data_IF_122605013085
#
_entry.id   IF_122605013085
#
_cell.length_a   1.000
_cell.length_b   1.000
_cell.length_c   1.000
_cell.angle_alpha   90.00
_cell.angle_beta   90.00
_cell.angle_gamma   90.00
#
_symmetry.space_group_name_H-M   'P 1'
#
loop_
_entity.id
_entity.type
_entity.pdbx_description
1 polymer ?
#
# COMPACT_ATOMS: atom_id res chain seq x y z
N UNK A 1 15.57 -28.93 -4.22
CA UNK A 1 14.41 -28.29 -4.86
C UNK A 1 14.41 -26.88 -4.70
N UNK A 2 14.06 -26.26 -6.12
CA UNK A 2 14.22 -24.98 -6.39
C UNK A 2 13.20 -24.03 -5.41
N UNK A 3 13.95 -22.93 -4.57
CA UNK A 3 13.19 -22.16 -3.89
C UNK A 3 12.12 -21.28 -4.67
N UNK A 4 10.82 -21.49 -4.03
CA UNK A 4 10.09 -20.89 -4.62
C UNK A 4 9.12 -19.92 -3.31
N UNK A 5 9.15 -18.21 -4.44
CA UNK A 5 9.20 -17.15 -3.46
C UNK A 5 7.48 -17.24 -2.55
N UNK A 6 7.47 -16.61 -1.39
CA UNK A 6 5.82 -16.99 -0.97
C UNK A 6 4.92 -16.04 -1.61
N UNK A 7 5.02 -15.05 -2.59
CA UNK A 7 4.16 -14.49 -3.07
C UNK A 7 3.80 -15.35 -4.16
N UNK A 8 4.31 -16.72 -4.84
CA UNK A 8 4.03 -16.87 -5.73
C UNK A 8 3.51 -18.22 -4.70
N UNK A 9 4.24 -18.55 -3.91
CA UNK A 9 3.92 -20.47 -3.77
C UNK A 9 2.01 -19.94 -2.94
N UNK A 10 1.66 -18.90 -2.51
CA UNK A 10 0.52 -18.70 -1.80
C UNK A 10 -0.49 -17.68 -2.52
N UNK A 11 -0.36 -18.21 -3.75
CA UNK A 11 -1.13 -16.96 -4.78
C UNK A 11 -2.33 -17.97 -4.71
N UNK A 12 -3.42 -17.54 -4.56
CA UNK A 12 -4.51 -17.89 -4.30
C UNK A 12 -5.29 -18.68 -5.49
N UNK A 13 -6.03 -19.82 -5.68
CA UNK A 13 -6.08 -21.12 -6.58
C UNK A 13 -7.40 -20.51 -6.78
N UNK A 14 -8.56 -20.76 -5.86
CA UNK A 14 -10.14 -20.04 -6.21
C UNK A 14 -10.21 -19.04 -4.91
N UNK A 15 -11.52 -18.71 -4.74
CA UNK A 15 -11.98 -17.85 -4.41
C UNK A 15 -11.89 -17.67 -2.81
N UNK A 16 -12.28 -18.73 -2.23
CA UNK A 16 -12.10 -19.59 -0.88
C UNK A 16 -10.52 -18.81 0.31
N UNK A 17 -9.43 -18.99 -1.00
CA UNK A 17 -8.57 -18.94 -0.57
C UNK A 17 -8.08 -16.92 -0.77
N UNK A 18 -8.53 -16.34 -0.97
CA UNK A 18 -8.71 -14.97 -1.36
C UNK A 18 -9.05 -13.86 -0.24
N UNK A 19 -7.75 -13.21 0.21
CA UNK A 19 -7.88 -12.38 1.11
C UNK A 19 -8.88 -11.13 1.27
N UNK A 20 -9.67 -10.83 2.17
CA UNK A 20 -9.79 -9.18 2.41
C UNK A 20 -10.62 -8.65 1.08
N UNK A 21 -11.76 -9.39 0.37
CA UNK A 21 -12.42 -9.40 -0.78
C UNK A 21 -13.86 -9.44 -0.88
N UNK A 22 -14.26 -10.23 0.09
CA UNK A 22 -15.29 -10.99 0.12
C UNK A 22 -17.03 -10.21 -0.65
N UNK A 23 -16.71 -9.30 -0.41
CA UNK A 23 -17.80 -7.82 -1.28
C UNK A 23 -17.66 -8.43 -3.13
N UNK A 24 -16.37 -8.53 -3.57
CA UNK A 24 -16.40 -8.65 -4.74
C UNK A 24 -16.04 -10.22 -5.06
N UNK A 25 -16.11 -11.32 -4.45
CA UNK A 25 -16.04 -12.81 -4.29
C UNK A 25 -17.31 -13.27 -4.31
N UNK A 26 -18.16 -12.65 -3.75
CA UNK A 26 -19.79 -12.66 -3.45
C UNK A 26 -20.64 -12.27 -4.77
N UNK A 27 -19.89 -11.28 -5.24
CA UNK A 27 -20.72 -10.26 -6.67
C UNK A 27 -20.24 -11.21 -7.59
N UNK A 28 -18.95 -11.82 -7.56
CA UNK A 28 -18.65 -12.80 -8.75
C UNK A 28 -19.08 -14.41 -8.88
N UNK A 29 -18.78 -15.03 -7.61
CA UNK A 29 -19.90 -16.44 -7.45
C UNK A 29 -20.99 -15.97 -7.64
N UNK A 30 -21.83 -14.95 -7.55
CA UNK A 30 -23.45 -14.80 -7.65
C UNK A 30 -23.39 -14.58 -9.22
N UNK A 31 -23.22 -14.16 -9.95
CA UNK A 31 -22.78 -14.07 -11.56
C UNK A 31 -22.35 -15.14 -12.12
N UNK A 32 -21.58 -16.28 -11.83
CA UNK A 32 -21.49 -17.25 -11.83
C UNK A 32 -22.90 -18.20 -11.89
N UNK A 33 -23.12 -19.06 -10.71
CA UNK A 33 -23.75 -19.27 -11.03
C UNK A 33 -25.89 -19.09 -10.89
N UNK A 34 -25.63 -17.81 -11.50
CA UNK A 34 -26.75 -17.35 -12.00
C UNK A 34 -26.31 -17.38 -13.63
N UNK A 35 -25.69 -17.79 -13.89
CA UNK A 35 -25.14 -17.46 -15.64
C UNK A 35 -25.36 -16.16 -16.18
N UNK A 36 -25.04 -14.84 -15.29
CA UNK A 36 -25.20 -13.89 -15.92
C UNK A 36 -24.09 -13.03 -15.66
N UNK A 37 -23.42 -13.33 -16.44
CA UNK A 37 -21.48 -12.71 -16.47
C UNK A 37 -21.62 -11.84 -16.98
N UNK A 38 -21.37 -10.96 -16.78
CA UNK A 38 -20.62 -9.82 -17.39
C UNK A 38 -19.51 -9.91 -18.44
N UNK A 39 -19.27 -9.42 -19.68
CA UNK A 39 -18.13 -9.43 -20.86
C UNK A 39 -17.19 -9.08 -20.81
N UNK A 40 -17.52 -7.32 -19.52
CA UNK A 40 -16.28 -6.80 -19.87
C UNK A 40 -16.06 -6.41 -18.38
N UNK A 41 -14.95 -6.38 -17.46
CA UNK A 41 -14.89 -6.05 -16.44
C UNK A 41 -13.76 -4.63 -15.90
N UNK A 42 -13.84 -4.07 -14.62
CA UNK A 42 -12.92 -3.21 -14.56
C UNK A 42 -12.39 -3.68 -13.19
N UNK A 43 -11.05 -4.69 -12.81
CA UNK A 43 -10.51 -4.52 -11.45
C UNK A 43 -10.12 -3.29 -10.82
N UNK A 44 -9.93 -2.45 -10.23
CA UNK A 44 -9.61 -1.12 -9.89
C UNK A 44 -9.11 -1.32 -8.01
N UNK A 45 -7.72 -0.59 -7.79
CA UNK A 45 -6.78 -0.90 -6.65
C UNK A 45 -6.22 -0.78 -6.41
N UNK A 46 -5.55 -0.55 -5.20
CA UNK A 46 -4.05 -0.46 -5.18
C UNK A 46 -3.26 -1.84 -5.65
N UNK A 47 -2.03 -1.71 -5.87
CA UNK A 47 -1.08 -2.68 -6.24
C UNK A 47 -0.99 -3.82 -5.03
N UNK A 48 -0.66 -4.81 -5.38
CA UNK A 48 -0.89 -6.10 -4.42
C UNK A 48 -2.19 -6.85 -3.70
N UNK A 49 -3.30 -6.06 -4.20
CA UNK A 49 -4.22 -6.70 -3.63
C UNK A 49 -4.98 -7.79 -4.18
N UNK A 50 -4.75 -7.96 -4.96
CA UNK A 50 -5.23 -9.47 -5.75
C UNK A 50 -5.86 -9.49 -7.38
N UNK A 51 -5.87 -8.07 -8.28
CA UNK A 51 -6.31 -7.88 -9.11
C UNK A 51 -6.40 -8.93 -10.42
N UNK A 52 -4.77 -9.14 -10.78
CA UNK A 52 -4.71 -10.16 -11.19
C UNK A 52 -4.77 -11.31 -11.14
N UNK A 53 -4.52 -11.90 -9.61
CA UNK A 53 -5.01 -12.78 -9.03
C UNK A 53 -6.84 -13.48 -9.29
N UNK A 54 -7.60 -12.60 -9.15
CA UNK A 54 -9.13 -12.65 -9.27
C UNK A 54 -9.19 -12.93 -10.42
N UNK A 55 -8.49 -12.00 -11.58
CA UNK A 55 -8.88 -12.36 -13.59
C UNK A 55 -8.22 -13.97 -13.19
N UNK A 56 -7.31 -14.69 -13.01
CA UNK A 56 -6.79 -15.75 -13.19
C UNK A 56 -7.90 -16.54 -12.56
N UNK A 57 -8.57 -16.75 -11.39
CA UNK A 57 -10.06 -17.43 -10.95
C UNK A 57 -10.41 -17.79 -11.35
N UNK A 58 -10.91 -16.00 -11.79
CA UNK A 58 -12.54 -15.91 -12.57
C UNK A 58 -12.24 -16.98 -13.94
N UNK A 59 -10.94 -16.89 -14.81
CA UNK A 59 -10.66 -17.63 -15.83
C UNK A 59 -10.86 -18.98 -16.06
N UNK A 60 -10.40 -19.67 -14.24
CA UNK A 60 -10.02 -21.29 -14.35
C UNK A 60 -11.94 -21.73 -13.80
N UNK A 61 -12.47 -20.48 -13.11
CA UNK A 61 -13.89 -20.72 -12.61
C UNK A 61 -14.97 -20.90 -14.50
N UNK A 62 -14.64 -20.47 -15.33
CA UNK A 62 -15.35 -19.89 -16.45
C UNK A 62 -14.73 -21.29 -17.85
N UNK A 63 -13.49 -22.13 -17.57
CA UNK A 63 -12.62 -23.04 -18.12
C UNK A 63 -12.59 -23.96 -17.82
N UNK A 64 -13.25 -24.21 -16.43
CA UNK A 64 -12.77 -25.67 -15.95
C UNK A 64 -13.43 -26.93 -16.48
N UNK A 65 -12.43 -27.88 -16.85
CA UNK A 65 -13.30 -28.75 -17.77
C UNK A 65 -13.82 -30.14 -16.65
N UNK A 66 -13.98 -29.87 -15.51
CA UNK A 66 -14.47 -31.12 -14.19
C UNK A 66 -15.58 -30.66 -14.09
N UNK A 67 -16.58 -29.37 -14.94
CA UNK A 67 -17.66 -29.19 -14.73
C UNK A 67 -18.11 -28.74 -16.65
N UNK A 68 -19.39 -29.37 -16.86
CA UNK A 68 -20.19 -28.73 -18.02
C UNK A 68 -20.69 -27.55 -18.10
N UNK A 69 -20.58 -26.71 -17.19
CA UNK A 69 -20.82 -25.51 -17.16
C UNK A 69 -19.88 -24.44 -16.35
N UNK A 70 -19.66 -22.78 -16.43
CA UNK A 70 -18.87 -22.34 -15.26
C UNK A 70 -19.50 -22.37 -14.12
N UNK A 71 -17.91 -23.07 -13.07
CA UNK A 71 -18.72 -22.67 -11.90
C UNK A 71 -17.72 -22.12 -10.61
N UNK A 72 -18.45 -21.74 -9.85
CA UNK A 72 -17.61 -20.53 -8.70
C UNK A 72 -16.54 -21.28 -7.79
N UNK A 73 -16.30 -22.63 -8.21
CA UNK A 73 -15.35 -23.44 -7.49
C UNK A 73 -14.57 -24.66 -8.66
N UNK A 74 -13.42 -24.17 -8.85
CA UNK A 74 -12.72 -24.37 -10.08
C UNK A 74 -11.51 -26.20 -9.72
N UNK A 75 -11.99 -26.96 -10.42
CA UNK A 75 -10.79 -28.12 -9.37
C UNK A 75 -9.49 -28.01 -9.34
N UNK A 76 -9.13 -27.03 -10.04
CA UNK A 76 -7.39 -26.52 -9.90
C UNK A 76 -6.37 -28.06 -10.54
N UNK A 77 -7.03 -29.01 -10.94
CA UNK A 77 -6.47 -30.04 -11.47
C UNK A 77 -6.80 -30.52 -12.92
N UNK A 78 -7.62 -29.68 -13.98
CA UNK A 78 -7.83 -30.34 -14.65
C UNK A 78 -6.67 -29.53 -16.25
N UNK A 79 -6.65 -29.64 -17.32
CA UNK A 79 -5.49 -29.10 -18.25
C UNK A 79 -5.80 -27.82 -18.09
N UNK A 80 -6.78 -27.23 -18.35
CA UNK A 80 -7.54 -26.08 -17.90
C UNK A 80 -6.68 -25.03 -17.13
N UNK A 81 -7.04 -25.69 -16.14
CA UNK A 81 -6.77 -24.92 -14.46
C UNK A 81 -5.28 -24.97 -14.55
N UNK A 82 -5.01 -25.58 -14.85
CA UNK A 82 -3.21 -26.08 -14.84
C UNK A 82 -2.21 -24.98 -15.35
N UNK A 83 -2.89 -25.05 -17.49
CA UNK A 83 -2.38 -24.08 -17.87
C UNK A 83 -2.65 -22.45 -17.68
N UNK A 84 -3.52 -21.97 -17.18
CA UNK A 84 -3.79 -20.80 -16.53
C UNK A 84 -3.20 -20.59 -15.61
N UNK A 85 -2.84 -21.46 -14.54
CA UNK A 85 -1.97 -21.93 -13.43
C UNK A 85 -0.38 -21.31 -14.05
N UNK A 86 0.14 -21.96 -14.45
CA UNK A 86 1.26 -21.26 -14.95
C UNK A 86 1.80 -20.48 -16.35
N UNK A 87 0.22 -19.76 -16.84
CA UNK A 87 0.42 -19.31 -17.76
C UNK A 87 0.86 -19.17 -19.47
N UNK A 88 0.18 -20.57 -19.68
CA UNK A 88 0.25 -21.35 -21.13
C UNK A 88 -0.96 -21.68 -21.56
N UNK A 89 -1.86 -21.12 -21.43
CA UNK A 89 -3.49 -21.39 -21.76
C UNK A 89 -3.75 -20.45 -23.29
N UNK A 90 -4.25 -21.54 -24.12
CA UNK A 90 -4.06 -20.65 -25.62
C UNK A 90 -5.81 -19.96 -25.37
N UNK A 91 -6.23 -19.99 -24.21
CA UNK A 91 -8.18 -19.48 -23.85
C UNK A 91 -7.78 -18.05 -22.89
N UNK A 92 -6.74 -18.00 -22.63
CA UNK A 92 -6.14 -17.13 -21.35
C UNK A 92 -4.94 -16.13 -21.60
N UNK A 93 -5.03 -15.03 -21.97
CA UNK A 93 -4.62 -14.01 -22.43
C UNK A 93 -3.99 -13.22 -21.28
N UNK A 94 -2.94 -13.14 -21.44
CA UNK A 94 -2.54 -12.05 -20.06
C UNK A 94 -1.35 -11.32 -20.56
N UNK A 95 -1.79 -10.17 -20.64
CA UNK A 95 -0.94 -9.13 -20.96
C UNK A 95 -0.59 -7.81 -20.28
N UNK A 96 0.34 -7.47 -19.81
CA UNK A 96 0.92 -6.30 -18.91
C UNK A 96 0.72 -5.40 -20.04
N UNK A 97 0.39 -4.33 -19.77
CA UNK A 97 -0.32 -3.34 -20.61
C UNK A 97 1.03 -2.06 -20.39
N UNK A 98 2.01 -2.26 -19.17
CA UNK A 98 3.79 -1.61 -19.04
C UNK A 98 4.32 -1.57 -20.13
N UNK A 99 4.48 -2.96 -20.41
CA UNK A 99 5.50 -3.33 -21.53
C UNK A 99 4.99 -3.55 -22.59
N UNK A 100 3.37 -3.46 -22.82
CA UNK A 100 2.81 -3.81 -24.43
C UNK A 100 2.00 -2.67 -24.51
N UNK A 101 2.49 -1.53 -24.62
CA UNK A 101 1.43 -0.35 -24.73
C UNK A 101 0.53 0.10 -26.04
N UNK A 102 1.86 -0.50 -27.09
CA UNK A 102 1.44 -0.45 -29.07
C UNK A 102 0.22 -0.71 -29.07
N UNK A 103 -0.20 0.36 -30.41
CA UNK A 103 -1.66 -0.11 -30.87
C UNK A 103 -0.98 -1.12 -31.73
N UNK A 104 -0.08 -2.04 -32.36
CA UNK A 104 0.06 -2.62 -33.27
C UNK A 104 0.18 -4.15 -32.08
N UNK A 105 0.85 -4.35 -30.86
CA UNK A 105 0.49 -5.02 -30.34
C UNK A 105 -1.06 -5.75 -29.36
N UNK A 106 -1.94 -4.43 -29.29
CA UNK A 106 -3.36 -4.58 -29.18
C UNK A 106 -3.77 -4.93 -30.31
N UNK A 107 -3.82 -4.84 -31.88
CA UNK A 107 -4.27 -5.03 -32.61
C UNK A 107 -3.88 -6.72 -32.99
N UNK A 108 -2.99 -7.05 -32.60
CA UNK A 108 -2.73 -8.50 -33.36
C UNK A 108 -3.53 -9.10 -31.57
N UNK A 109 -3.43 -9.07 -30.36
CA UNK A 109 -4.68 -9.36 -29.66
C UNK A 109 -5.94 -9.67 -29.91
N UNK A 110 -6.24 -8.52 -30.62
CA UNK A 110 -7.82 -7.77 -30.77
C UNK A 110 -8.09 -9.27 -32.24
N UNK A 111 -7.16 -9.27 -33.50
CA UNK A 111 -7.44 -10.39 -34.45
C UNK A 111 -7.64 -11.73 -33.60
N UNK A 112 -7.37 -12.08 -32.62
CA UNK A 112 -7.89 -13.18 -31.93
C UNK A 112 -8.97 -13.34 -31.37
N UNK A 113 -10.07 -12.21 -31.09
CA UNK A 113 -10.75 -12.39 -30.38
C UNK A 113 -12.43 -12.62 -31.22
N UNK A 114 -12.32 -12.61 -32.65
CA UNK A 114 -13.12 -13.26 -33.35
C UNK A 114 -13.21 -15.25 -33.31
N UNK A 115 -11.97 -15.46 -33.16
CA UNK A 115 -11.87 -16.94 -33.12
C UNK A 115 -12.66 -17.88 -32.15
N UNK A 116 -13.47 -18.94 -32.20
CA UNK A 116 -13.78 -19.85 -31.22
C UNK A 116 -12.03 -19.97 -30.07
N UNK A 117 -12.89 -20.48 -28.86
CA UNK A 117 -11.79 -20.89 -27.91
C UNK A 117 -11.28 -22.24 -28.58
N UNK A 118 -10.18 -22.08 -28.46
CA UNK A 118 -9.75 -23.98 -28.46
C UNK A 118 -9.82 -25.22 -27.41
N UNK A 119 -9.63 -25.01 -26.37
CA UNK A 119 -9.64 -25.76 -25.02
C UNK A 119 -10.70 -25.64 -24.18
N UNK A 120 -10.78 -24.30 -23.86
CA UNK A 120 -12.00 -23.70 -22.96
C UNK A 120 -13.50 -23.26 -23.54
N UNK A 121 -14.49 -22.92 -22.66
CA UNK A 121 -15.64 -22.51 -22.95
C UNK A 121 -15.75 -20.56 -23.32
N UNK A 122 -14.49 -20.19 -22.77
CA UNK A 122 -14.46 -18.79 -22.64
C UNK A 122 -13.07 -18.58 -23.50
N UNK A 123 -12.81 -17.18 -24.30
CA UNK A 123 -11.83 -16.54 -24.27
C UNK A 123 -11.68 -15.27 -23.43
N UNK A 124 -10.69 -15.18 -22.54
CA UNK A 124 -10.68 -14.35 -21.36
C UNK A 124 -8.97 -13.62 -21.78
N UNK A 125 -9.07 -12.36 -21.78
CA UNK A 125 -8.40 -11.12 -22.52
C UNK A 125 -8.30 -10.44 -20.40
N UNK A 126 -7.10 -10.49 -20.17
CA UNK A 126 -6.62 -9.98 -18.64
C UNK A 126 -5.66 -8.45 -19.02
N UNK A 127 -5.94 -7.79 -19.24
CA UNK A 127 -4.90 -6.33 -19.48
C UNK A 127 -4.69 -5.46 -17.78
N UNK A 128 -3.89 -6.21 -17.63
CA UNK A 128 -2.98 -5.85 -16.17
C UNK A 128 -2.31 -4.15 -16.45
N UNK A 129 -2.11 -3.16 -15.78
CA UNK A 129 -1.78 -2.31 -15.47
C UNK A 129 -2.88 -1.09 -16.99
N UNK A 130 -3.87 -1.60 -17.27
CA UNK A 130 -4.90 -1.30 -18.34
C UNK A 130 -4.27 0.50 -18.31
N UNK A 131 -4.58 1.04 -17.32
CA UNK A 131 -4.31 2.68 -17.76
C UNK A 131 -3.24 3.05 -18.32
N UNK A 132 -2.02 2.13 -18.64
CA UNK A 132 -0.65 2.66 -19.25
C UNK A 132 -0.97 2.46 -21.07
N UNK A 133 -2.24 1.85 -21.59
CA UNK A 133 -2.45 1.58 -22.91
C UNK A 133 -2.69 3.23 -23.62
N UNK A 134 -2.24 2.93 -24.83
CA UNK A 134 -2.36 4.77 -25.82
C UNK A 134 -3.90 4.60 -25.69
N UNK A 135 -4.37 5.84 -26.65
CA UNK A 135 -5.58 6.53 -26.45
C UNK A 135 -6.01 5.23 -27.84
N UNK A 136 -5.08 5.33 -28.81
CA UNK A 136 -5.27 4.75 -29.75
C UNK A 136 -5.64 3.07 -29.50
N UNK A 137 -4.60 2.57 -28.70
CA UNK A 137 -5.29 1.02 -27.92
C UNK A 137 -6.51 1.11 -27.42
N UNK A 138 -7.34 1.65 -26.80
CA UNK A 138 -8.10 2.34 -26.29
C UNK A 138 -9.44 2.25 -27.17
N UNK A 139 -8.90 2.79 -28.15
CA UNK A 139 -9.91 3.06 -29.46
C UNK A 139 -10.22 1.83 -30.44
N UNK A 140 -8.85 0.84 -30.48
CA UNK A 140 -9.33 0.19 -31.19
C UNK A 140 -9.99 -1.15 -30.06
N UNK A 141 -9.99 -1.25 -28.60
CA UNK A 141 -11.07 -2.15 -27.92
C UNK A 141 -12.19 -1.71 -27.50
N UNK A 142 -12.52 -0.47 -28.12
CA UNK A 142 -14.07 -0.11 -27.49
C UNK A 142 -14.75 -0.77 -28.70
N UNK A 143 -14.88 -1.15 -29.73
CA UNK A 143 -15.52 -1.93 -30.82
C UNK A 143 -16.26 -3.64 -30.25
N UNK A 144 -15.06 -4.27 -29.65
CA UNK A 144 -15.13 -5.48 -28.78
C UNK A 144 -15.98 -5.57 -27.17
N UNK A 145 -15.73 -3.72 -26.31
CA UNK A 145 -16.73 -3.63 -25.95
C UNK A 145 -17.88 -3.47 -25.54
N UNK A 146 -18.32 -2.79 -26.68
CA UNK A 146 -19.30 -2.83 -27.07
C UNK A 146 -20.23 -3.86 -27.28
N UNK A 147 -19.84 -4.74 -28.72
CA UNK A 147 -20.30 -5.86 -28.91
C UNK A 147 -19.43 -7.35 -29.05
N UNK A 148 -19.19 -7.70 -27.82
CA UNK A 148 -18.33 -8.78 -27.20
C UNK A 148 -18.88 -9.51 -27.90
N UNK A 149 -18.26 -10.59 -28.05
CA UNK A 149 -18.91 -12.55 -28.86
C UNK A 149 -19.01 -12.90 -27.81
N UNK A 150 -20.12 -13.65 -27.86
CA UNK A 150 -20.62 -14.61 -26.56
C UNK A 150 -19.72 -15.52 -25.41
N UNK A 151 -18.70 -15.66 -26.71
CA UNK A 151 -17.61 -16.66 -25.96
C UNK A 151 -16.24 -15.62 -25.37
N UNK A 152 -16.73 -14.32 -25.05
CA UNK A 152 -15.29 -13.55 -24.71
C UNK A 152 -15.71 -12.93 -23.48
N UNK A 153 -14.62 -12.83 -23.04
CA UNK A 153 -15.01 -11.92 -21.04
C UNK A 153 -13.33 -10.90 -21.74
N UNK A 154 -13.43 -9.63 -21.07
CA UNK A 154 -12.30 -9.04 -20.80
C UNK A 154 -11.91 -8.68 -19.42
N UNK A 155 -11.08 -8.59 -19.02
CA UNK A 155 -10.82 -7.53 -17.43
C UNK A 155 -9.48 -6.78 -18.03
N UNK A 156 -9.82 -5.49 -16.95
CA UNK A 156 -9.40 -4.48 -17.11
C UNK A 156 -8.84 -4.48 -15.56
N UNK A 157 -7.45 -4.65 -15.31
CA UNK A 157 -6.86 -4.49 -14.01
C UNK A 157 -6.15 -3.19 -13.73
N UNK A 158 -6.58 -2.14 -12.98
CA UNK A 158 -6.04 -0.75 -13.10
C UNK A 158 -5.83 -0.78 -11.72
N UNK A 159 -4.88 0.44 -11.16
CA UNK A 159 -4.34 0.67 -10.00
C UNK A 159 -5.05 2.50 -10.25
N UNK A 160 -5.45 2.77 -11.14
CA UNK A 160 -5.58 4.34 -11.88
C UNK A 160 -6.48 4.25 -12.36
N UNK A 161 -8.19 3.76 -11.93
CA UNK A 161 -9.39 3.87 -12.97
C UNK A 161 -9.67 5.08 -13.70
N UNK A 162 -9.25 6.48 -12.83
CA UNK A 162 -9.75 7.25 -13.32
C UNK A 162 -9.12 7.67 -14.56
N UNK A 163 -7.46 7.15 -14.84
CA UNK A 163 -7.10 7.29 -15.99
C UNK A 163 -7.64 6.82 -17.28
N UNK A 164 -8.44 5.48 -16.87
CA UNK A 164 -9.45 4.99 -18.39
C UNK A 164 -10.11 6.04 -18.58
N UNK A 165 -10.35 6.05 -20.51
CA UNK A 165 -11.33 7.00 -20.81
C UNK A 165 -12.86 6.54 -20.40
N UNK A 166 -13.81 7.45 -19.92
CA UNK A 166 -15.13 7.29 -19.81
C UNK A 166 -16.05 6.55 -20.30
N UNK A 167 -15.80 6.27 -21.95
CA UNK A 167 -16.19 5.05 -22.92
C UNK A 167 -15.96 3.46 -22.66
N UNK A 168 -14.67 3.83 -22.00
CA UNK A 168 -14.41 2.21 -21.52
C UNK A 168 -15.33 2.03 -20.43
N UNK A 169 -15.01 2.92 -18.83
CA UNK A 169 -15.61 2.79 -18.17
C UNK A 169 -17.07 2.57 -17.75
N UNK A 170 -17.91 2.71 -19.03
CA UNK A 170 -18.94 2.90 -19.01
C UNK A 170 -19.75 1.46 -19.68
N UNK A 171 -18.56 0.87 -20.48
CA UNK A 171 -19.14 -0.82 -21.16
C UNK A 171 -18.78 -1.76 -19.78
N UNK A 172 -18.14 -1.19 -18.87
CA UNK A 172 -17.81 -2.46 -17.89
C UNK A 172 -18.36 -2.52 -16.74
N UNK A 173 -18.47 -3.76 -16.53
CA UNK A 173 -18.67 -3.94 -14.72
C UNK A 173 -17.70 -3.76 -13.71
N UNK A 174 -17.78 -2.79 -12.77
CA UNK A 174 -16.40 -2.05 -11.96
C UNK A 174 -16.39 -2.62 -10.77
N UNK A 175 -15.24 -3.26 -10.42
CA UNK A 175 -15.46 -3.96 -9.28
C UNK A 175 -13.93 -3.65 -8.54
N UNK A 176 -14.05 -2.77 -7.09
CA UNK A 176 -13.34 -1.96 -6.57
C UNK A 176 -12.55 -2.43 -5.19
N UNK A 177 -11.56 -3.23 -5.42
CA UNK A 177 -10.24 -4.05 -4.94
C UNK A 177 -9.83 -2.66 -3.36
N UNK A 178 -10.41 -3.69 -2.31
CA UNK A 178 -9.93 -2.54 -1.49
C UNK A 178 -8.50 -3.17 -1.20
N UNK A 179 -8.01 -2.27 0.15
CA UNK A 179 -6.34 -2.85 0.86
C UNK A 179 -7.15 -3.04 1.88
N UNK A 180 -6.13 -4.61 2.35
CA UNK A 180 -6.49 -5.40 3.13
C UNK A 180 -6.21 -4.58 4.70
N UNK A 181 -7.37 -5.18 5.43
CA UNK A 181 -7.00 -4.60 7.19
C UNK A 181 -5.79 -5.60 7.46
N UNK A 182 -4.84 -4.99 8.19
CA UNK A 182 -3.98 -4.72 9.10
C UNK A 182 -4.01 -6.63 10.01
N UNK A 183 -5.28 -6.65 10.80
CA UNK A 183 -5.42 -7.73 11.62
C UNK A 183 -6.30 -8.89 10.41
N UNK A 184 -6.42 -8.65 9.18
CA UNK A 184 -6.77 -9.56 8.12
C UNK A 184 -5.18 -9.76 7.86
N UNK A 185 -4.23 -9.23 7.34
CA UNK A 185 -3.06 -9.61 7.10
C UNK A 185 -2.33 -10.57 7.96
N UNK A 186 -2.13 -9.99 8.92
CA UNK A 186 -1.98 -10.43 10.45
C UNK A 186 -2.15 -11.99 10.28
N UNK A 187 -3.07 -12.13 10.70
CA UNK A 187 -4.04 -13.31 10.85
C UNK A 187 -4.00 -14.50 9.28
N UNK A 188 -3.48 -13.97 8.45
CA UNK A 188 -3.20 -14.97 7.17
C UNK A 188 -1.58 -15.06 6.70
N UNK A 189 -0.81 -14.10 7.37
CA UNK A 189 0.66 -14.49 7.78
C UNK A 189 1.09 -15.64 8.76
N UNK A 190 0.20 -15.65 9.62
CA UNK A 190 0.35 -16.25 11.10
C UNK A 190 -0.44 -17.66 10.18
N UNK A 191 -0.87 -18.01 9.49
CA UNK A 191 -1.08 -19.48 9.00
C UNK A 191 -0.39 -19.59 8.15
N UNK A 192 0.60 -18.76 7.74
CA UNK A 192 1.23 -19.10 6.43
C UNK A 192 2.41 -19.70 6.74
N UNK A 193 3.19 -18.66 8.12
CA UNK A 193 4.41 -19.43 8.80
C UNK A 193 4.02 -20.43 9.74
N UNK A 194 3.00 -20.40 10.33
CA UNK A 194 2.40 -22.19 10.96
C UNK A 194 2.55 -23.26 9.38
N UNK A 195 2.23 -23.36 8.84
CA UNK A 195 1.71 -24.52 7.38
C UNK A 195 3.47 -24.02 7.04
N UNK A 196 4.72 -23.28 7.10
CA UNK A 196 6.20 -23.55 6.89
C UNK A 196 6.77 -23.97 7.96
N UNK A 197 5.95 -23.96 8.85
CA UNK A 197 6.61 -24.64 10.33
C UNK A 197 8.20 -23.48 10.56
N UNK A 198 7.28 -22.23 10.67
CA UNK A 198 8.62 -20.93 11.23
C UNK A 198 8.36 -20.64 12.06
N UNK A 199 9.19 -20.37 13.04
CA UNK A 199 9.49 -19.63 14.02
C UNK A 199 9.05 -18.55 14.41
N UNK A 200 8.07 -17.81 15.38
CA UNK A 200 8.15 -16.19 14.92
C UNK A 200 7.06 -15.66 16.14
N UNK A 201 7.35 -14.26 16.29
CA UNK A 201 6.89 -13.62 17.27
C UNK A 201 5.99 -12.66 16.73
N UNK A 202 4.67 -12.31 17.91
CA UNK A 202 3.22 -11.73 17.31
C UNK A 202 3.76 -10.16 16.78
N UNK A 203 5.00 -9.46 17.23
CA UNK A 203 4.88 -8.24 16.82
C UNK A 203 6.09 -7.93 15.79
N UNK A 204 6.63 -9.47 15.37
CA UNK A 204 7.18 -9.39 14.00
C UNK A 204 6.07 -9.01 12.89
N UNK A 205 4.95 -10.15 13.09
CA UNK A 205 4.01 -10.23 12.26
C UNK A 205 3.22 -8.76 11.87
N UNK A 206 2.99 -8.31 13.32
CA UNK A 206 2.21 -6.94 13.18
C UNK A 206 3.27 -6.19 12.53
N UNK A 207 4.66 -6.08 12.07
CA UNK A 207 5.26 -4.84 11.78
C UNK A 207 5.39 -5.36 10.56
N UNK A 208 5.83 -6.69 9.93
CA UNK A 208 5.07 -6.95 8.26
C UNK A 208 3.89 -6.49 7.70
N UNK A 209 2.84 -6.16 8.49
CA UNK A 209 1.46 -6.44 8.60
C UNK A 209 0.92 -4.83 8.41
N UNK A 210 1.99 -4.20 9.17
CA UNK A 210 1.78 -2.68 9.11
C UNK A 210 2.64 -2.25 7.87
N UNK A 211 3.81 -2.34 7.45
CA UNK A 211 4.45 -2.13 6.84
C UNK A 211 4.17 -2.11 5.23
N UNK A 212 3.30 -3.77 4.99
CA UNK A 212 2.90 -3.45 4.03
C UNK A 212 1.63 -3.06 3.21
N UNK A 213 1.29 -2.50 4.02
CA UNK A 213 0.29 -1.00 3.76
C UNK A 213 -1.18 -1.89 2.74
N UNK A 214 -1.67 -2.70 3.80
CA UNK A 214 -2.54 -3.74 2.95
C UNK A 214 -2.52 -4.16 1.82
N UNK A 215 -1.37 -4.50 1.03
CA UNK A 215 -0.98 -5.40 -0.10
C UNK A 215 -0.26 -6.67 0.53
N UNK A 216 -1.37 -7.57 -0.04
CA UNK A 216 -1.28 -9.07 0.62
C UNK A 216 0.32 -9.66 -0.15
N UNK A 217 0.92 -8.69 -1.50
CA UNK A 217 1.93 -9.06 -1.98
C UNK A 217 3.09 -8.83 -1.30
N UNK A 218 2.89 -7.61 -0.97
CA UNK A 218 4.03 -6.77 -0.01
C UNK A 218 4.24 -7.21 0.60
N UNK A 219 2.84 -7.52 1.71
CA UNK A 219 3.41 -8.30 2.84
C UNK A 219 4.11 -9.72 3.03
N UNK A 220 3.19 -10.48 1.47
CA UNK A 220 4.51 -11.34 1.66
C UNK A 220 6.36 -11.82 0.95
N UNK A 221 6.19 -10.76 0.25
CA UNK A 221 7.57 -10.26 -0.12
C UNK A 221 8.30 -10.42 1.24
N UNK A 222 7.88 -9.39 1.82
CA UNK A 222 8.69 -8.25 3.20
C UNK A 222 8.81 -9.99 4.18
N UNK A 223 7.43 -10.80 3.96
CA UNK A 223 7.87 -12.13 4.95
C UNK A 223 8.93 -12.62 4.60
N UNK A 224 9.06 -13.27 3.44
CA UNK A 224 10.28 -13.69 2.77
C UNK A 224 11.46 -13.24 2.86
N UNK A 225 11.47 -11.84 2.55
CA UNK A 225 13.16 -11.14 3.42
C UNK A 225 13.53 -11.07 4.57
N UNK A 226 12.09 -11.31 5.22
CA UNK A 226 12.02 -11.17 7.06
C UNK A 226 13.06 -12.67 7.09
N UNK A 227 12.48 -13.59 6.78
CA UNK A 227 12.47 -15.09 7.10
C UNK A 227 14.11 -15.29 6.47
N UNK A 228 14.58 -14.77 5.23
CA UNK A 228 16.21 -15.00 5.06
C UNK A 228 17.28 -13.91 5.61
N UNK A 229 16.82 -12.66 6.19
CA UNK A 229 17.65 -12.28 7.52
C UNK A 229 17.99 -13.20 8.67
N UNK A 230 16.42 -13.28 9.24
CA UNK A 230 17.03 -14.23 10.38
C UNK A 230 16.86 -15.80 10.74
N UNK A 231 17.67 -15.93 9.37
CA UNK A 231 18.12 -17.50 9.13
C UNK A 231 17.02 -18.69 9.49
N UNK A 232 16.11 -17.96 9.08
CA UNK A 232 14.41 -19.15 9.17
C UNK A 232 13.51 -18.52 10.65
N UNK A 233 13.85 -18.21 11.22
CA UNK A 233 12.81 -17.34 12.48
C UNK A 233 12.34 -15.77 11.83
N UNK A 234 11.35 -15.27 12.95
CA UNK A 234 11.26 -14.25 12.81
C UNK A 234 10.90 -13.42 14.15
N UNK A 235 11.76 -12.33 14.27
CA UNK A 235 11.36 -11.54 15.59
C UNK A 235 11.94 -10.20 15.22
N UNK A 236 10.99 -9.47 15.94
CA UNK A 236 10.79 -7.90 15.57
C UNK A 236 11.94 -7.33 15.53
N UNK A 237 13.64 -7.52 16.32
CA UNK A 237 14.73 -6.59 16.60
C UNK A 237 14.70 -7.02 14.95
N UNK A 238 15.00 -7.92 14.15
CA UNK A 238 15.75 -7.99 13.17
C UNK A 238 14.63 -7.66 12.29
N UNK A 239 13.30 -7.49 11.92
CA UNK A 239 12.31 -6.94 10.73
C UNK A 239 12.53 -5.12 11.00
N UNK A 240 12.45 -4.99 12.48
CA UNK A 240 13.30 -3.32 12.71
C UNK A 240 14.50 -3.10 11.59
N UNK A 241 15.15 -3.80 11.88
CA UNK A 241 16.45 -3.00 11.81
C UNK A 241 16.78 -3.60 9.99
N UNK A 242 15.60 -4.44 9.21
CA UNK A 242 15.53 -4.81 7.76
C UNK A 242 14.73 -3.57 6.99
N UNK A 243 13.68 -3.14 8.06
CA UNK A 243 12.74 -2.23 7.22
C UNK A 243 13.06 -0.78 7.42
N UNK A 244 14.78 -0.81 8.90
CA UNK A 244 14.69 0.83 8.23
C UNK A 244 13.70 1.38 9.28
N UNK A 245 12.49 0.90 10.07
CA UNK A 245 11.71 1.48 10.88
C UNK A 245 12.43 2.05 12.11
N UNK A 246 12.11 2.98 12.44
CA UNK A 246 12.65 3.71 13.84
C UNK A 246 11.17 2.95 14.96
N UNK A 247 11.80 2.41 16.31
CA UNK A 247 11.28 2.38 17.55
C UNK A 247 9.90 3.11 17.53
N UNK A 248 8.47 3.19 17.76
CA UNK A 248 7.04 3.35 17.89
C UNK A 248 8.18 5.09 19.74
N UNK A 249 8.67 4.10 20.59
CA UNK A 249 9.09 4.95 21.66
C UNK A 249 10.40 5.88 21.07
N UNK A 250 11.39 5.42 20.02
CA UNK A 250 12.05 7.27 19.68
C UNK A 250 11.14 8.32 18.54
N UNK A 251 10.26 7.42 18.70
CA UNK A 251 9.11 8.41 17.37
C UNK A 251 8.93 9.43 18.44
N UNK A 252 8.02 8.46 20.01
CA UNK A 252 7.28 9.44 20.34
C UNK A 252 8.30 10.57 21.40
N UNK A 253 9.37 10.23 21.41
CA UNK A 253 10.65 10.61 22.34
C UNK A 253 10.76 11.70 21.33
N UNK A 254 10.79 11.76 20.05
CA UNK A 254 11.19 13.03 19.26
C UNK A 254 9.99 13.62 19.25
N UNK A 255 9.08 13.07 18.95
CA UNK A 255 7.71 14.39 19.11
C UNK A 255 7.69 14.89 20.94
N UNK A 256 7.75 14.29 21.31
CA UNK A 256 7.82 14.94 23.19
C UNK A 256 9.29 15.99 23.26
N UNK A 257 10.40 15.83 22.65
CA UNK A 257 11.27 16.42 22.54
C UNK A 257 11.47 17.94 21.65
N UNK A 258 10.17 17.94 20.98
CA UNK A 258 9.94 18.97 19.78
C UNK A 258 8.97 19.92 20.69
N UNK A 259 7.98 18.95 21.48
CA UNK A 259 6.72 19.94 21.93
C UNK A 259 7.62 20.08 23.14
N UNK A 260 8.48 19.94 24.36
CA UNK A 260 9.25 20.27 25.52
C UNK A 260 10.33 21.73 24.97
N UNK A 261 10.74 21.60 23.11
CA UNK A 261 11.75 22.56 22.68
C UNK A 261 12.95 22.76 23.23
N UNK A 262 13.33 21.08 23.40
CA UNK A 262 14.58 20.58 23.57
C UNK A 262 15.10 20.26 22.14
N UNK A 263 15.82 21.09 21.71
CA UNK A 263 16.35 21.00 20.51
C UNK A 263 17.60 19.96 20.16
N UNK A 264 18.65 19.83 21.83
CA UNK A 264 19.25 18.84 21.97
C UNK A 264 18.99 17.65 21.73
N UNK A 265 18.04 17.01 22.55
CA UNK A 265 17.77 16.13 22.85
C UNK A 265 17.18 15.63 21.35
N UNK A 266 16.24 16.44 20.33
CA UNK A 266 15.70 16.05 19.27
C UNK A 266 16.65 16.08 18.52
N UNK A 267 17.99 16.42 18.26
CA UNK A 267 19.01 16.04 17.31
C UNK A 267 19.94 15.56 17.23
N UNK A 268 20.14 14.98 18.95
CA UNK A 268 20.85 13.40 19.24
C UNK A 268 19.47 12.57 18.97
N UNK A 269 18.37 12.31 18.80
CA UNK A 269 17.86 11.44 18.35
C UNK A 269 17.69 11.19 17.29
N UNK A 270 17.61 12.66 16.08
CA UNK A 270 17.87 12.70 14.63
C UNK A 270 19.22 11.62 14.53
N UNK A 271 20.26 11.56 15.44
CA UNK A 271 21.77 11.12 14.96
C UNK A 271 21.76 9.81 15.22
N UNK A 272 21.06 9.09 16.50
CA UNK A 272 20.83 7.59 16.51
C UNK A 272 20.00 7.30 15.11
N UNK A 273 18.77 7.85 15.01
CA UNK A 273 18.10 7.19 14.18
C UNK A 273 18.53 6.96 12.49
N UNK A 274 19.72 7.93 12.17
CA UNK A 274 20.45 7.86 11.30
C UNK A 274 21.45 6.79 11.18
N UNK A 275 21.63 5.74 12.22
CA UNK A 275 22.67 5.05 12.33
C UNK A 275 21.69 3.46 11.90
N UNK A 276 20.71 3.70 11.65
CA UNK A 276 19.87 3.01 11.50
C UNK A 276 19.33 2.65 10.36
N UNK A 277 20.03 3.50 9.25
CA UNK A 277 19.87 3.61 7.94
C UNK A 277 18.35 4.11 7.41
N UNK A 278 17.31 4.94 8.44
CA UNK A 278 16.11 4.57 7.51
C UNK A 278 15.43 4.92 6.38
N UNK A 279 14.10 4.93 6.11
CA UNK A 279 13.36 6.03 5.20
C UNK A 279 13.20 7.12 5.91
N UNK A 280 13.70 8.08 5.44
CA UNK A 280 13.38 9.87 6.49
C UNK A 280 11.79 9.65 5.95
N UNK A 281 11.34 9.69 4.55
CA UNK A 281 9.86 9.94 3.91
C UNK A 281 8.93 9.09 5.07
N UNK A 282 9.58 7.58 5.16
CA UNK A 282 8.29 6.93 6.21
C UNK A 282 8.29 7.80 7.66
N UNK A 283 9.33 8.30 7.81
CA UNK A 283 9.81 9.04 9.67
C UNK A 283 8.69 9.93 9.70
N UNK A 284 8.65 11.20 8.79
CA UNK A 284 8.18 11.85 8.40
C UNK A 284 6.52 12.17 8.65
N UNK A 285 6.36 11.05 7.50
CA UNK A 285 4.97 10.54 7.22
C UNK A 285 4.56 9.62 9.23
N UNK A 286 5.07 9.46 9.83
CA UNK A 286 4.58 8.42 11.07
C UNK A 286 4.39 9.65 11.98
N UNK A 287 5.38 10.64 12.24
CA UNK A 287 5.72 11.89 12.52
C UNK A 287 4.09 12.46 12.42
N UNK A 288 3.61 12.77 11.36
CA UNK A 288 2.25 13.78 10.88
C UNK A 288 1.20 12.43 11.26
N UNK A 289 1.41 11.23 11.78
CA UNK A 289 0.15 10.68 11.80
C UNK A 289 -0.28 10.52 13.69
N UNK A 290 1.10 10.58 13.97
CA UNK A 290 1.07 10.75 15.83
C UNK A 290 0.38 12.40 15.81
N UNK A 291 0.99 13.53 15.35
CA UNK A 291 0.53 14.57 15.71
C UNK A 291 -1.24 14.46 14.74
N UNK A 292 -1.32 13.83 14.26
CA UNK A 292 -3.33 14.06 13.90
C UNK A 292 -3.57 13.21 14.83
N UNK A 293 -3.13 12.18 15.32
CA UNK A 293 -3.43 11.12 16.55
C UNK A 293 -3.65 12.08 17.92
N UNK A 294 -2.43 13.12 18.29
CA UNK A 294 -3.05 13.96 19.46
C UNK A 294 -4.10 14.87 19.08
N UNK A 295 -4.13 15.61 17.72
CA UNK A 295 -5.24 16.09 17.52
C UNK A 295 -6.47 15.61 17.75
N UNK A 296 -6.75 14.51 17.15
CA UNK A 296 -7.81 13.67 17.18
C UNK A 296 -8.28 13.42 19.19
N UNK A 297 -7.42 13.09 19.71
CA UNK A 297 -7.51 12.81 20.96
C UNK A 297 -7.70 13.94 21.98
N UNK A 298 -6.89 15.35 21.69
CA UNK A 298 -7.99 16.72 22.12
C UNK A 298 -9.10 17.03 21.58
N UNK A 299 -9.66 16.70 20.27
CA UNK A 299 -10.94 16.83 20.05
C UNK A 299 -12.38 15.72 20.62
N UNK A 300 -11.89 14.81 20.73
CA UNK A 300 -12.60 13.53 21.23
C UNK A 300 -12.48 12.56 22.13
N UNK A 301 -11.21 12.85 23.02
CA UNK A 301 -11.04 12.30 24.29
C UNK A 301 -10.73 11.00 24.16
N UNK A 302 -10.90 10.63 23.06
CA UNK A 302 -11.01 8.83 22.96
C UNK A 302 -9.72 8.27 22.48
N UNK A 303 -8.33 8.39 22.63
CA UNK A 303 -7.50 7.34 22.37
C UNK A 303 -6.85 6.68 23.40
N UNK A 304 -6.44 5.32 22.79
CA UNK A 304 -6.52 4.03 23.87
C UNK A 304 -4.98 4.12 23.62
N UNK A 305 -4.00 4.75 23.13
CA UNK A 305 -2.62 4.71 23.32
C UNK A 305 -2.20 6.01 24.62
N UNK A 306 -1.97 5.25 25.80
CA UNK A 306 -1.84 6.02 26.82
C UNK A 306 -0.33 7.30 26.62
N UNK A 307 0.40 6.91 25.39
CA UNK A 307 1.61 7.91 25.02
C UNK A 307 1.00 9.27 24.23
N UNK A 308 -0.24 8.82 22.90
CA UNK A 308 -0.59 10.15 22.58
C UNK A 308 -1.31 11.05 23.84
N UNK A 309 -1.96 10.37 24.73
CA UNK A 309 -2.93 11.18 25.77
C UNK A 309 -2.15 12.05 26.66
N UNK A 310 -0.72 11.69 26.87
CA UNK A 310 0.43 12.41 27.54
C UNK A 310 0.53 13.33 26.76
N UNK A 311 1.01 13.05 25.63
CA UNK A 311 1.77 14.52 24.80
C UNK A 311 0.79 15.48 24.49
N UNK A 312 -0.80 14.72 24.52
CA UNK A 312 -2.06 15.49 23.85
C UNK A 312 -1.99 16.83 25.44
N UNK A 313 -1.97 16.47 26.50
CA UNK A 313 -2.28 17.16 27.66
C UNK A 313 -0.81 18.34 27.85
N UNK A 314 0.12 18.07 26.79
CA UNK A 314 1.59 19.23 27.29
C UNK A 314 1.28 19.72 26.30
N UNK A 315 0.94 19.66 24.91
CA UNK A 315 0.66 20.45 23.60
C UNK A 315 -0.90 21.21 23.50
N UNK A 316 -0.48 23.08 23.81
CA UNK A 316 -1.80 23.81 22.92
C UNK A 316 -2.11 22.60 21.70
N UNK A 317 -3.67 23.65 21.62
CA UNK A 317 -3.96 22.59 20.28
C UNK A 317 -3.82 23.66 19.14
N UNK A 318 -3.63 25.00 19.37
CA UNK A 318 -3.45 25.74 18.36
C UNK A 318 -1.69 25.03 17.59
N UNK A 319 -1.03 24.77 18.67
CA UNK A 319 0.50 24.67 18.49
C UNK A 319 0.77 23.02 17.54
N UNK A 320 -0.45 22.14 18.25
CA UNK A 320 -0.58 20.61 17.42
C UNK A 320 -0.38 21.09 15.96
N UNK A 321 -1.79 21.48 15.68
CA UNK A 321 -2.18 22.04 14.34
C UNK A 321 -1.34 22.62 13.59
N UNK A 322 -0.16 23.78 14.11
CA UNK A 322 0.42 24.15 13.47
C UNK A 322 1.99 23.62 13.09
N UNK A 323 2.26 21.88 14.19
CA UNK A 323 3.64 21.24 13.50
C UNK A 323 2.60 20.42 12.87
N UNK A 324 1.41 20.19 12.80
CA UNK A 324 1.04 19.14 11.75
C UNK A 324 1.05 19.79 10.17
N UNK A 325 0.50 21.34 10.37
CA UNK A 325 0.59 21.99 9.27
C UNK A 325 2.22 21.88 8.27
N UNK A 326 3.14 22.24 9.37
CA UNK A 326 4.69 22.19 9.00
C UNK A 326 4.79 20.64 8.25
N UNK A 327 4.69 20.00 9.07
CA UNK A 327 4.85 18.49 8.65
C UNK A 327 4.62 18.20 7.59
N UNK A 328 3.20 18.15 6.97
CA UNK A 328 2.27 18.32 5.90
C UNK A 328 3.54 19.42 4.65
N UNK A 329 3.79 20.56 5.28
CA UNK A 329 3.92 21.53 4.08
C UNK A 329 5.31 20.70 3.66
N UNK A 330 6.52 20.35 4.74
CA UNK A 330 7.71 19.56 4.33
C UNK A 330 7.62 18.48 3.78
N UNK A 331 6.60 17.80 3.91
CA UNK A 331 6.00 16.34 3.23
C UNK A 331 5.90 16.65 1.78
N UNK A 332 5.12 17.37 1.27
CA UNK A 332 4.43 17.59 0.06
C UNK A 332 5.74 17.89 -1.22
N UNK A 333 6.81 18.49 -0.23
CA UNK A 333 8.21 19.07 -0.62
C UNK A 333 9.34 18.02 -0.61
N UNK A 334 9.19 16.94 -0.07
CA UNK A 334 10.10 15.81 0.40
C UNK A 334 10.90 15.48 -0.79
N UNK A 335 9.91 14.92 -1.13
CA UNK A 335 10.49 14.62 -3.08
C UNK A 335 11.72 15.24 -3.58
N UNK A 336 11.42 16.84 -3.60
CA UNK A 336 12.24 17.61 -4.61
C UNK A 336 13.12 18.14 -4.02
N UNK A 337 13.32 17.83 -2.80
CA UNK A 337 14.79 18.20 -1.80
C UNK A 337 15.94 16.89 -2.36
N UNK A 338 17.04 17.76 -2.22
CA UNK A 338 18.64 16.80 -2.75
C UNK A 338 18.66 15.62 -2.08
N UNK A 339 18.19 16.17 -0.58
CA UNK A 339 18.74 15.02 0.76
C UNK A 339 17.97 14.78 1.39
N UNK A 340 16.96 13.85 1.42
CA UNK A 340 16.16 13.01 2.24
C UNK A 340 16.21 13.32 3.95
N UNK A 341 17.60 12.88 4.36
CA UNK A 341 17.64 13.42 5.56
C UNK A 341 17.63 14.75 5.86
N UNK A 342 18.28 16.09 5.26
CA UNK A 342 18.60 17.44 5.32
C UNK A 342 16.59 17.73 5.15
N UNK A 343 15.73 16.89 4.60
CA UNK A 343 14.35 17.57 4.60
C UNK A 343 13.41 16.92 5.81
N UNK A 344 14.04 16.16 6.52
CA UNK A 344 13.85 15.64 7.96
C UNK A 344 14.45 16.79 9.11
N UNK A 345 15.36 16.91 8.99
CA UNK A 345 16.34 17.82 9.96
C UNK A 345 15.30 19.16 9.59
N UNK A 346 15.54 19.52 8.92
CA UNK A 346 14.91 21.21 8.45
C UNK A 346 13.59 20.96 8.82
N UNK A 347 12.54 20.21 8.64
CA UNK A 347 11.27 19.91 8.98
C UNK A 347 11.15 20.01 10.74
N UNK A 348 11.86 19.25 11.51
CA UNK A 348 12.00 19.23 12.78
C UNK A 348 12.87 20.14 13.35
N UNK A 349 13.72 21.36 13.03
CA UNK A 349 14.00 22.48 13.08
C UNK A 349 13.01 23.55 12.98
N UNK A 350 12.33 23.76 11.86
CA UNK A 350 11.16 24.58 11.48
C UNK A 350 10.23 24.35 13.04
N UNK A 351 9.49 22.93 13.40
CA UNK A 351 8.77 22.78 14.78
C UNK A 351 9.51 23.16 15.33
N UNK A 352 10.57 23.47 16.02
CA UNK A 352 11.33 23.74 16.88
C UNK A 352 11.42 25.50 17.40
N UNK A 353 11.82 25.88 16.00
CA UNK A 353 11.98 27.13 16.05
C UNK A 353 10.01 28.04 16.48
N UNK A 354 9.46 26.99 15.50
CA UNK A 354 8.18 28.14 16.12
C UNK A 354 7.22 27.38 17.73
N UNK A 355 8.35 26.44 18.14
CA UNK A 355 7.64 26.47 19.57
C UNK A 355 7.99 27.46 20.61
N UNK A 356 6.40 27.90 20.99
CA UNK A 356 6.22 28.86 21.96
C UNK A 356 7.19 29.17 23.34
N UNK A 357 7.81 28.13 23.93
CA UNK A 357 8.45 27.64 24.90
C UNK A 357 10.35 28.06 24.75
N UNK A 358 10.19 28.13 23.55
CA UNK A 358 11.88 28.79 23.03
C UNK A 358 12.18 30.07 23.09
N UNK A 359 10.93 30.52 22.10
CA UNK A 359 10.55 32.15 22.50
C UNK A 359 9.86 32.98 23.73
N UNK A 360 9.63 31.75 24.90
CA UNK A 360 9.77 32.76 26.46
C UNK A 360 11.34 32.76 26.71
N UNK A 361 11.82 31.39 26.61
CA UNK A 361 13.28 31.47 26.94
C UNK A 361 13.90 32.91 26.31
N UNK A 362 14.00 32.52 25.03
CA UNK A 362 14.68 34.02 24.78
C UNK A 362 14.63 34.95 25.20
N UNK A 363 13.22 35.53 25.00
CA UNK A 363 12.51 36.79 25.48
C UNK A 363 13.03 36.89 27.07
N UNK A 364 13.86 35.87 28.35
CA UNK A 364 13.33 36.19 29.43
C UNK A 364 15.51 36.81 29.36
N UNK A 365 16.24 35.86 28.90
CA UNK A 365 17.33 36.12 28.28
C UNK A 365 17.80 37.85 28.09
N UNK A 366 17.07 38.00 26.91
CA UNK A 366 16.78 39.16 26.41
C UNK A 366 16.23 40.23 27.49
N UNK A 367 15.79 40.40 28.45
CA UNK A 367 15.47 40.63 29.34
C UNK A 367 16.19 40.78 30.75
N UNK A 368 17.13 39.94 30.77
CA UNK A 368 18.41 39.74 32.03
C UNK A 368 19.82 40.70 31.45
N UNK A 369 19.68 41.20 30.32
CA UNK A 369 20.94 41.84 29.81
C UNK A 369 20.83 43.50 29.65
N UNK A 370 19.82 43.76 29.65
CA UNK A 370 19.60 45.39 29.63
C UNK A 370 19.08 46.39 30.94
N UNK A 371 19.91 45.45 31.95
CA UNK A 371 19.79 46.03 33.08
C UNK A 371 21.19 46.61 33.42
N UNK A 372 22.15 46.99 33.25
CA UNK A 372 23.13 47.93 33.85
C UNK A 372 24.37 48.40 32.87
N UNK A 373 23.48 49.86 32.49
CA UNK A 373 24.83 51.14 32.25
C UNK A 373 24.03 52.16 32.54
N UNK A 374 24.10 52.59 33.88
CA UNK A 374 24.22 54.32 33.50
C UNK A 374 25.35 54.87 33.74
N UNK A 375 25.52 55.84 32.57
CA UNK A 375 26.52 56.33 32.28
C UNK A 375 25.96 57.61 33.14
N UNK A 376 27.19 58.20 34.22
CA UNK A 376 26.87 59.23 34.65
C UNK A 376 27.75 60.12 33.57
N UNK A 377 26.89 61.42 33.01
CA UNK A 377 27.78 62.61 32.42
C UNK A 377 27.24 63.40 33.30
N UNK A 378 28.76 64.32 33.65
CA UNK A 378 28.82 65.18 33.91
C UNK A 378 29.32 66.41 33.27
N UNK A 379 28.14 67.26 32.79
CA UNK A 379 28.68 68.56 32.55
C UNK A 379 30.07 69.34 33.14
N UNK A 380 30.56 69.93 32.59
CA UNK A 380 31.48 70.79 32.59
C UNK A 380 31.56 71.42 31.13
#
# INVERSE_FOLDING_TARGET
MSYEVLARKYRPSNFDEVVGQDHIIKALVNSIDQNKLHQAFIFSGTRGVGKTTLGRILAKCLNCLSFDEPTSSPCNECANCEEIRIGRSLDFFEQDAASQRGIDAMKELLQTVPQSPSNGRYKIYLLDEAHQLTTESFNALLKNLEEPPKHVVFILATTNPEKLPKTVQSRCLQLNLKTVHESILEGHLKKILKHESIEFDDDSVKLISKSAKGSVRDALTLLDQSIAYGNGSLNADDIQKLLGTIDDSMLFELIDSIVDGDSKNAFNLLSEIEKLSPEYDSILKDIIGVLHQISLHQALDNSKDSRVANIAKKIDKEFCQLLYEIGINSYSKFSVHPNSKEALELCVLRMLTFNPLQKLSEGIINQGSAGTEKKNIKIA
#
